data_IF_753863354154
#
_entry.id   IF_753863354154
#
_cell.length_a   1.000
_cell.length_b   1.000
_cell.length_c   1.000
_cell.angle_alpha   90.00
_cell.angle_beta   90.00
_cell.angle_gamma   90.00
#
_symmetry.space_group_name_H-M   'P 1'
#
loop_
_entity.id
_entity.type
_entity.pdbx_description
1 polymer ?
#
# COMPACT_ATOMS: atom_id res chain seq x y z
N UNK A 1 -13.80 -12.48 -3.96
CA UNK A 1 -12.64 -11.14 -2.75
C UNK A 1 -11.82 -10.73 -4.41
N UNK A 2 -12.08 -9.22 -4.30
CA UNK A 2 -10.64 -8.91 -4.81
C UNK A 2 -9.68 -8.41 -4.03
N UNK A 3 -9.18 -9.26 -4.14
CA UNK A 3 -7.83 -9.52 -3.34
C UNK A 3 -6.35 -8.07 -3.44
N UNK A 4 -6.47 -8.00 -4.99
CA UNK A 4 -5.30 -7.58 -5.69
C UNK A 4 -5.59 -6.02 -5.27
N UNK A 5 -6.86 -5.42 -5.72
CA UNK A 5 -6.48 -4.05 -4.92
C UNK A 5 -6.44 -3.84 -3.44
N UNK A 6 -7.07 -4.73 -2.37
CA UNK A 6 -6.90 -4.21 -0.80
C UNK A 6 -5.59 -4.31 -0.68
N UNK A 7 -4.88 -5.31 -1.53
CA UNK A 7 -3.26 -5.16 -1.06
C UNK A 7 -2.40 -4.35 -1.69
N UNK A 8 -2.81 -4.06 -2.94
CA UNK A 8 -2.58 -2.59 -3.26
C UNK A 8 -2.59 -1.50 -2.45
N UNK A 9 -3.69 -1.03 -1.98
CA UNK A 9 -4.18 0.12 -1.22
C UNK A 9 -3.56 -0.36 0.37
N UNK A 10 -3.64 -1.31 0.77
CA UNK A 10 -2.55 -1.78 1.76
C UNK A 10 -1.18 -1.22 1.63
N UNK A 11 -0.27 -1.43 0.42
CA UNK A 11 0.85 -1.14 0.12
C UNK A 11 1.30 0.03 0.34
N UNK A 12 0.40 0.81 -0.62
CA UNK A 12 0.65 2.74 -0.78
C UNK A 12 0.49 3.19 0.63
N UNK A 13 -0.54 2.58 1.84
CA UNK A 13 -0.72 3.49 2.74
C UNK A 13 0.55 3.14 3.47
N UNK A 14 1.36 1.71 3.58
CA UNK A 14 2.67 1.27 4.43
C UNK A 14 3.93 1.85 3.65
N UNK A 15 3.87 2.50 2.39
CA UNK A 15 5.09 3.10 2.04
C UNK A 15 5.03 4.60 2.30
N UNK A 16 3.53 5.28 3.05
CA UNK A 16 3.65 6.79 3.18
C UNK A 16 3.56 6.25 4.83
N UNK A 17 4.14 5.58 5.39
CA UNK A 17 4.07 5.22 6.51
C UNK A 17 3.03 5.58 7.97
N UNK A 18 1.58 5.28 6.96
CA UNK A 18 -0.05 6.05 7.67
C UNK A 18 -0.57 4.59 8.33
N UNK A 19 -1.09 4.67 9.03
CA UNK A 19 -1.67 3.83 9.84
C UNK A 19 -3.48 3.68 9.12
N UNK A 20 -4.26 2.73 9.67
CA UNK A 20 -5.53 2.80 9.03
C UNK A 20 -6.41 4.06 9.72
N UNK A 21 -6.12 4.15 11.33
CA UNK A 21 -7.07 5.39 11.19
C UNK A 21 -6.70 6.54 10.51
N UNK A 22 -5.45 6.81 10.29
CA UNK A 22 -4.91 8.61 9.76
C UNK A 22 -5.39 8.23 8.24
N UNK A 23 -5.12 7.27 7.60
CA UNK A 23 -5.96 7.12 6.00
C UNK A 23 -7.39 7.48 6.36
N UNK A 24 -8.38 6.58 6.94
CA UNK A 24 -9.12 7.02 7.08
C UNK A 24 -10.28 8.27 7.43
N UNK A 25 -9.00 9.33 8.18
CA UNK A 25 -9.49 10.33 8.38
C UNK A 25 -9.32 11.34 7.19
N UNK A 26 -8.21 11.41 6.47
CA UNK A 26 -7.94 11.57 5.26
C UNK A 26 -8.87 11.34 3.83
N UNK A 27 -9.78 10.55 4.27
CA UNK A 27 -10.39 10.46 3.29
C UNK A 27 -12.22 10.34 3.48
N UNK A 28 -12.12 10.89 4.76
CA UNK A 28 -13.15 10.99 5.60
C UNK A 28 -14.38 9.40 5.78
N UNK A 29 -13.87 8.68 6.06
CA UNK A 29 -14.50 7.23 6.36
C UNK A 29 -14.25 7.17 7.82
N UNK A 30 -14.98 5.79 7.91
CA UNK A 30 -14.79 5.13 9.44
C UNK A 30 -13.58 4.36 9.25
N UNK A 31 -12.17 4.25 10.01
CA UNK A 31 -11.28 3.53 10.06
C UNK A 31 -11.73 1.63 9.76
N UNK A 32 -13.01 1.05 10.61
CA UNK A 32 -13.52 0.12 9.71
C UNK A 32 -13.56 0.27 8.11
N UNK A 33 -14.11 0.68 7.90
CA UNK A 33 -14.60 1.19 6.49
C UNK A 33 -13.40 0.78 5.39
N UNK A 34 -12.26 1.52 5.98
CA UNK A 34 -11.10 1.41 5.39
C UNK A 34 -10.03 -0.05 5.56
N UNK A 35 -10.54 -0.50 7.05
CA UNK A 35 -9.68 -1.82 6.83
C UNK A 35 -10.65 -2.93 5.83
N UNK A 36 -11.97 -2.97 6.31
CA UNK A 36 -12.58 -3.33 4.51
C UNK A 36 -12.26 -3.36 3.20
N UNK A 37 -11.57 -2.31 2.74
CA UNK A 37 -11.26 -1.84 1.99
C UNK A 37 -9.90 -3.18 0.70
N UNK A 38 -8.83 -2.72 2.25
CA UNK A 38 -7.52 -3.25 2.26
C UNK A 38 -7.95 -4.94 2.40
N UNK A 39 -8.77 -5.53 3.31
CA UNK A 39 -8.87 -6.93 3.34
C UNK A 39 -9.64 -7.29 1.65
N UNK A 40 -10.04 -6.56 0.86
CA UNK A 40 -10.37 -6.81 -0.29
C UNK A 40 -12.45 -7.46 0.23
N UNK A 41 -12.76 -7.69 1.15
CA UNK A 41 -13.62 -8.40 1.50
C UNK A 41 -15.19 -8.13 0.76
N UNK A 42 -15.20 -6.78 0.08
CA UNK A 42 -16.13 -6.60 -0.68
C UNK A 42 -15.78 -5.43 -1.97
N UNK A 43 -16.07 -4.92 -2.63
CA UNK A 43 -16.01 -3.87 -3.48
C UNK A 43 -15.85 -2.42 -2.43
N UNK A 44 -15.82 -2.48 -1.26
CA UNK A 44 -16.14 -0.83 -0.58
C UNK A 44 -15.33 -0.12 -1.64
N UNK A 45 -13.71 0.10 -1.65
CA UNK A 45 -12.64 0.53 -2.27
C UNK A 45 -13.75 0.73 -3.57
N UNK A 46 -14.14 0.89 -4.55
CA UNK A 46 -14.60 1.19 -5.79
C UNK A 46 -15.15 2.69 -5.66
N UNK A 47 -15.85 2.94 -4.85
CA UNK A 47 -16.60 4.38 -4.59
C UNK A 47 -15.30 5.00 -4.05
N UNK A 48 -14.38 4.95 -3.80
CA UNK A 48 -13.51 5.45 -2.99
C UNK A 48 -11.80 5.75 -4.03
N UNK A 49 -12.16 5.52 -5.50
CA UNK A 49 -10.77 5.50 -6.12
C UNK A 49 -10.10 6.77 -6.21
N UNK A 50 -11.05 7.44 -6.63
CA UNK A 50 -10.62 8.89 -6.11
C UNK A 50 -9.98 9.28 -5.44
N UNK A 51 -10.98 9.38 -4.18
CA UNK A 51 -9.65 10.24 -3.29
C UNK A 51 -8.61 8.99 -2.25
N UNK A 52 -8.78 7.90 -2.79
CA UNK A 52 -7.42 7.09 -2.99
C UNK A 52 -6.61 7.38 -3.82
N UNK A 53 -6.48 7.78 -4.73
CA UNK A 53 -5.83 8.41 -6.18
C UNK A 53 -5.25 9.85 -5.77
N UNK A 54 -6.02 10.85 -5.43
CA UNK A 54 -5.73 11.74 -4.97
C UNK A 54 -4.54 11.48 -3.65
N UNK A 55 -4.66 10.98 -2.63
CA UNK A 55 -4.27 10.79 -1.37
C UNK A 55 -3.04 10.16 -1.54
N UNK A 56 -3.05 9.22 -2.72
CA UNK A 56 -1.30 8.75 -3.00
C UNK A 56 -0.82 9.50 -3.89
N UNK A 57 -1.30 10.21 -4.81
CA UNK A 57 -0.93 10.20 -6.31
C UNK A 57 -0.60 9.90 -7.45
N UNK A 58 -1.62 8.82 -7.19
CA UNK A 58 -1.60 7.91 -8.42
C UNK A 58 -2.68 8.14 -9.61
N UNK A 59 -2.76 7.25 -10.76
CA UNK A 59 -4.02 7.22 -11.42
C UNK A 59 -4.66 6.01 -11.24
N UNK A 60 -6.01 5.90 -11.44
CA UNK A 60 -7.23 4.72 -10.66
C UNK A 60 -6.33 3.92 -11.99
N UNK A 61 -5.79 3.93 -13.30
CA UNK A 61 -5.33 2.59 -14.09
C UNK A 61 -4.30 2.16 -13.21
N UNK A 62 -3.16 2.77 -12.47
CA UNK A 62 -2.59 2.08 -11.58
C UNK A 62 -2.81 1.20 -10.52
N UNK A 63 -3.90 1.46 -9.73
CA UNK A 63 -4.80 1.17 -9.10
C UNK A 63 -5.16 0.00 -9.16
N UNK A 64 -5.89 -0.29 -10.29
CA UNK A 64 -6.31 -1.06 -10.91
C UNK A 64 -5.82 -2.37 -11.49
N UNK A 65 -4.62 -1.73 -12.13
CA UNK A 65 -3.76 -2.98 -13.06
C UNK A 65 -3.29 -4.04 -12.03
N UNK A 66 -3.91 -5.51 -12.47
CA UNK A 66 -3.41 -6.57 -12.12
C UNK A 66 -1.69 -6.95 -12.89
N UNK A 67 -0.47 -6.38 -12.06
CA UNK A 67 0.97 -6.77 -12.17
C UNK A 67 0.48 -8.39 -12.21
N UNK A 68 0.77 -9.01 -13.59
CA UNK A 68 1.13 -10.50 -13.68
C UNK A 68 2.48 -10.58 -13.28
N UNK A 69 2.91 -10.93 -12.33
CA UNK A 69 3.99 -11.35 -11.87
C UNK A 69 4.22 -12.43 -12.10
N UNK A 70 4.64 -13.58 -13.38
CA UNK A 70 5.24 -14.45 -13.40
C UNK A 70 6.64 -14.05 -13.10
N UNK A 71 7.37 -14.70 -11.83
CA UNK A 71 8.84 -14.97 -11.80
C UNK A 71 9.42 -16.24 -11.45
N UNK A 72 9.75 -16.70 -12.67
CA UNK A 72 10.55 -17.92 -12.09
C UNK A 72 12.09 -17.79 -12.13
N UNK A 73 12.58 -18.08 -10.51
CA UNK A 73 14.14 -18.42 -11.06
C UNK A 73 15.20 -17.40 -10.19
N UNK A 74 15.86 -18.10 -8.88
CA UNK A 74 16.96 -17.92 -8.23
C UNK A 74 18.01 -17.14 -9.42
N UNK A 75 18.39 -16.25 -8.29
CA UNK A 75 19.80 -15.12 -8.52
C UNK A 75 20.27 -14.87 -9.80
N UNK A 76 20.19 -13.94 -10.08
CA UNK A 76 20.83 -12.76 -10.44
C UNK A 76 20.66 -11.39 -10.45
N UNK A 77 21.63 -10.47 -10.08
CA UNK A 77 21.86 -8.90 -10.20
C UNK A 77 20.12 -8.65 -10.59
N UNK A 78 20.16 -7.40 -9.48
CA UNK A 78 19.18 -6.33 -9.83
C UNK A 78 19.29 -5.29 -10.91
N UNK A 79 17.94 -5.00 -11.43
CA UNK A 79 17.56 -4.19 -12.19
C UNK A 79 15.81 -3.83 -11.85
N UNK A 80 15.61 -3.23 -10.62
CA UNK A 80 14.06 -2.62 -10.99
C UNK A 80 14.34 -1.26 -11.14
N UNK A 81 13.44 -0.59 -12.17
CA UNK A 81 13.08 0.53 -11.53
C UNK A 81 11.67 0.74 -10.93
N UNK A 82 11.84 0.98 -9.63
CA UNK A 82 11.01 1.22 -8.86
C UNK A 82 10.99 0.66 -7.80
N UNK A 83 12.28 0.10 -6.79
CA UNK A 83 12.71 -0.45 -5.17
C UNK A 83 12.44 0.89 -4.42
N UNK A 84 11.16 0.56 -3.61
CA UNK A 84 11.02 1.75 -2.79
C UNK A 84 12.23 0.26 -1.20
N UNK A 85 13.72 1.29 -1.12
CA UNK A 85 14.29 0.54 -0.25
C UNK A 85 13.73 1.21 0.87
N UNK A 86 13.47 0.04 1.63
CA UNK A 86 13.17 0.70 3.12
C UNK A 86 14.10 0.62 4.01
N UNK A 87 15.12 1.44 4.08
CA UNK A 87 15.86 1.59 5.26
C UNK A 87 15.38 1.77 6.73
N UNK A 88 15.18 0.88 7.69
CA UNK A 88 14.49 1.15 8.18
C UNK A 88 15.98 1.41 9.62
N UNK A 89 16.62 2.53 9.18
CA UNK A 89 17.23 3.49 10.24
C UNK A 89 16.66 3.86 11.47
N UNK A 90 17.13 2.67 12.46
CA UNK A 90 16.78 2.60 13.93
C UNK A 90 17.90 3.22 14.74
N UNK A 91 18.22 4.11 14.67
CA UNK A 91 19.24 5.16 15.28
C UNK A 91 18.48 5.66 16.90
N UNK A 92 18.23 4.59 17.75
CA UNK A 92 18.38 4.86 19.04
C UNK A 92 19.03 4.35 20.40
N UNK A 93 20.27 4.78 20.55
CA UNK A 93 20.85 4.13 22.01
C UNK A 93 20.69 3.40 22.82
N UNK A 94 21.89 2.48 22.79
CA UNK A 94 22.43 1.69 23.75
C UNK A 94 24.34 1.71 23.73
N UNK A 95 24.74 2.83 24.00
CA UNK A 95 25.63 2.87 24.99
C UNK A 95 25.38 2.27 26.76
N UNK A 96 25.90 0.76 25.88
CA UNK A 96 27.19 0.54 27.79
C UNK A 96 28.08 -0.92 27.06
N UNK A 97 29.13 -0.31 27.10
CA UNK A 97 30.06 -1.46 27.96
C UNK A 97 31.53 -0.13 28.50
#
# INVERSE_FOLDING_TARGET
MNTIVGEKIKNLRKSKNLSQEEVAELIHVSQSTYARMENGSSNSWAGYIIPLCELYGIQPEELLKSDNIVIHNNNTSCKYSGAYVINNLSDKLIEQY
#
